data_IF_607968453470
#
_entry.id   IF_607968453470
#
_cell.length_a   1.000
_cell.length_b   1.000
_cell.length_c   1.000
_cell.angle_alpha   90.00
_cell.angle_beta   90.00
_cell.angle_gamma   90.00
#
_symmetry.space_group_name_H-M   'P 1'
#
loop_
_entity.id
_entity.type
_entity.pdbx_description
1 polymer ?
#
# COMPACT_ATOMS: atom_id res chain seq x y z
N UNK A 1 -6.70 -7.39 -5.83
CA UNK A 1 -5.15 -8.32 -6.04
C UNK A 1 -5.00 -10.10 -6.90
N UNK A 2 -4.78 -10.33 -7.62
CA UNK A 2 -5.04 -11.66 -8.32
C UNK A 2 -4.61 -12.35 -7.17
N UNK A 3 -4.49 -14.24 -7.78
CA UNK A 3 -3.56 -14.98 -6.64
C UNK A 3 -1.89 -14.94 -7.09
N UNK A 4 -2.13 -14.24 -8.28
CA UNK A 4 -0.40 -14.17 -8.88
C UNK A 4 0.24 -12.98 -7.92
N UNK A 5 -0.37 -12.26 -7.98
CA UNK A 5 0.05 -11.03 -7.08
C UNK A 5 0.39 -11.31 -5.75
N UNK A 6 -0.41 -12.60 -5.19
CA UNK A 6 -0.55 -12.99 -3.51
C UNK A 6 0.47 -13.91 -3.69
N UNK A 7 0.92 -14.36 -4.70
CA UNK A 7 2.21 -15.44 -4.48
C UNK A 7 3.22 -14.44 -4.75
N UNK A 8 3.44 -13.24 -5.81
CA UNK A 8 4.86 -12.70 -6.20
C UNK A 8 4.69 -11.81 -4.62
N UNK A 9 4.01 -11.15 -4.09
CA UNK A 9 4.09 -10.61 -2.72
C UNK A 9 4.60 -11.49 -1.60
N UNK A 10 4.53 -12.77 -1.73
CA UNK A 10 5.03 -13.67 -0.73
C UNK A 10 6.09 -13.54 -0.92
N UNK A 11 6.67 -13.72 -2.23
CA UNK A 11 8.06 -14.44 -2.56
C UNK A 11 9.24 -12.84 -2.53
N UNK A 12 8.78 -12.15 -3.18
CA UNK A 12 9.68 -10.85 -3.15
C UNK A 12 9.27 -9.44 -2.63
N UNK A 13 8.03 -9.67 -1.54
CA UNK A 13 7.18 -8.72 -0.87
C UNK A 13 6.86 -7.55 -1.95
N UNK A 14 6.69 -7.43 -2.68
CA UNK A 14 6.26 -6.39 -3.28
C UNK A 14 5.00 -7.24 -4.98
N UNK A 15 4.03 -6.56 -5.33
CA UNK A 15 3.19 -6.85 -6.90
C UNK A 15 2.55 -5.62 -7.20
N UNK A 16 1.81 -5.61 -7.87
CA UNK A 16 1.42 -4.29 -8.95
C UNK A 16 0.57 -3.41 -8.03
N UNK A 17 0.22 -4.01 -7.27
CA UNK A 17 -1.07 -3.31 -5.80
C UNK A 17 0.11 -3.03 -4.44
N UNK A 18 0.11 -3.94 -4.28
CA UNK A 18 0.94 -4.03 -2.93
C UNK A 18 2.39 -4.17 -2.79
N UNK A 19 2.64 -3.56 -1.58
CA UNK A 19 4.73 -3.90 -1.24
C UNK A 19 4.73 -4.01 0.17
N UNK A 20 5.23 -4.95 1.15
CA UNK A 20 5.26 -4.79 2.32
C UNK A 20 6.08 -4.50 2.96
N UNK A 21 5.72 -3.85 3.89
CA UNK A 21 7.06 -3.06 5.30
C UNK A 21 6.65 -3.87 6.50
N UNK A 22 7.68 -3.34 7.89
CA UNK A 22 7.56 -3.81 8.81
C UNK A 22 7.50 -5.67 8.80
N UNK A 23 6.46 -5.83 9.95
CA UNK A 23 7.04 -6.66 10.41
C UNK A 23 6.75 -8.08 9.35
N UNK A 24 6.08 -7.51 7.87
CA UNK A 24 5.53 -8.46 7.13
C UNK A 24 7.03 -8.33 6.01
N UNK A 25 7.95 -7.06 5.95
CA UNK A 25 9.40 -7.86 5.34
C UNK A 25 10.18 -8.64 6.09
N UNK A 26 10.02 -8.80 7.48
CA UNK A 26 10.84 -9.47 7.91
C UNK A 26 10.60 -10.93 7.87
N UNK A 27 8.66 -11.39 7.49
CA UNK A 27 8.13 -12.73 6.92
C UNK A 27 8.95 -13.14 6.10
N UNK A 28 8.60 -12.10 4.97
CA UNK A 28 9.44 -12.26 3.59
C UNK A 28 10.50 -12.05 3.46
N UNK A 29 11.39 -11.53 4.01
CA UNK A 29 13.13 -11.91 4.25
C UNK A 29 12.99 -13.05 5.06
N UNK A 30 12.89 -13.80 6.03
CA UNK A 30 13.22 -14.83 6.72
C UNK A 30 12.42 -15.97 6.42
N UNK A 31 11.46 -16.25 5.33
CA UNK A 31 10.68 -17.32 5.16
C UNK A 31 9.79 -17.31 4.08
N UNK A 32 9.02 -16.53 3.79
CA UNK A 32 8.03 -17.13 2.45
C UNK A 32 8.89 -16.53 0.90
N UNK A 33 10.05 -16.09 1.20
CA UNK A 33 11.06 -16.39 -0.14
C UNK A 33 11.69 -17.44 -0.62
N UNK A 34 11.94 -18.40 0.82
CA UNK A 34 12.43 -19.92 0.41
C UNK A 34 11.29 -20.78 0.38
N UNK A 35 10.31 -20.56 -0.11
CA UNK A 35 8.89 -21.43 -0.12
C UNK A 35 9.17 -21.97 -1.83
N UNK A 36 8.54 -22.94 -2.36
CA UNK A 36 8.30 -23.09 -3.60
C UNK A 36 7.33 -22.36 -4.10
N UNK A 37 7.31 -22.67 -5.58
CA UNK A 37 6.26 -21.61 -6.20
C UNK A 37 4.78 -22.27 -6.05
N UNK A 38 4.98 -23.58 -6.20
CA UNK A 38 3.41 -24.60 -5.82
C UNK A 38 2.82 -24.32 -4.10
N UNK A 39 3.96 -23.86 -3.26
CA UNK A 39 3.62 -23.53 -1.84
C UNK A 39 3.21 -22.37 -1.94
N UNK A 40 3.65 -21.05 -2.75
CA UNK A 40 3.42 -19.66 -2.90
C UNK A 40 1.88 -19.55 -3.34
N UNK A 41 1.45 -20.84 -4.59
CA UNK A 41 0.42 -20.55 -4.93
C UNK A 41 -0.64 -21.00 -4.36
N UNK A 42 -0.21 -22.21 -3.55
CA UNK A 42 -1.13 -23.15 -2.06
C UNK A 42 -1.60 -22.12 -1.42
N UNK A 43 -0.54 -21.23 -0.66
CA UNK A 43 -1.13 -20.34 0.12
C UNK A 43 -1.93 -18.68 -0.71
N UNK A 44 -1.60 -18.46 -1.72
CA UNK A 44 -2.08 -17.77 -2.79
C UNK A 44 -3.97 -17.70 -2.83
N UNK A 45 -3.93 -19.42 -3.17
CA UNK A 45 -4.99 -20.20 -3.52
C UNK A 45 -6.09 -20.32 -1.81
N UNK A 46 -5.53 -20.76 -0.74
CA UNK A 46 -6.05 -20.62 0.19
C UNK A 46 -6.73 -19.04 0.86
N UNK A 47 -5.80 -18.31 0.79
CA UNK A 47 -6.35 -16.84 1.25
C UNK A 47 -7.13 -16.52 0.14
N UNK A 48 -7.45 -16.41 -0.51
CA UNK A 48 -8.52 -16.24 -1.95
C UNK A 48 -9.86 -16.98 -1.69
N UNK A 49 -9.67 -18.17 -0.84
CA UNK A 49 -11.09 -19.11 -0.72
C UNK A 49 -11.34 -18.63 1.01
N UNK A 50 -10.74 -17.73 1.82
CA UNK A 50 -11.20 -17.17 2.69
C UNK A 50 -12.42 -16.43 2.66
N UNK A 51 -13.43 -16.18 3.00
CA UNK A 51 -14.57 -15.47 3.39
C UNK A 51 -13.63 -14.10 3.95
N UNK A 52 -14.51 -13.16 3.14
CA UNK A 52 -13.64 -11.43 3.96
C UNK A 52 -14.61 -11.68 5.23
N UNK A 53 -13.86 -11.57 5.69
CA UNK A 53 -14.38 -11.50 7.15
C UNK A 53 -13.52 -9.82 7.79
N UNK A 54 -15.09 -9.41 7.89
CA UNK A 54 -14.34 -8.29 8.43
C UNK A 54 -14.13 -8.01 10.10
N UNK A 55 -12.38 -7.44 10.64
CA UNK A 55 -11.80 -7.26 11.45
C UNK A 55 -13.15 -6.23 12.18
N UNK A 56 -13.40 -6.83 13.70
CA UNK A 56 -14.03 -6.05 14.01
C UNK A 56 -13.41 -3.89 13.95
N UNK A 57 -14.65 -3.78 13.59
CA UNK A 57 -14.21 -1.74 13.98
C UNK A 57 -13.52 -1.66 14.97
N UNK A 58 -12.08 -1.38 15.03
CA UNK A 58 -11.70 -0.28 16.16
C UNK A 58 -12.09 0.71 15.74
N UNK A 59 -12.16 2.05 16.72
CA UNK A 59 -13.01 2.83 16.42
C UNK A 59 -12.43 3.92 15.64
N UNK A 60 -12.20 3.86 14.52
CA UNK A 60 -12.10 4.24 13.16
C UNK A 60 -11.99 5.86 13.69
N UNK A 61 -11.81 6.81 14.10
CA UNK A 61 -11.38 7.96 14.16
C UNK A 61 -12.08 8.62 12.64
N UNK A 62 -13.50 9.75 12.52
CA UNK A 62 -13.35 9.92 11.62
C UNK A 62 -12.76 10.88 10.81
N UNK A 63 -12.53 10.33 9.83
CA UNK A 63 -11.03 11.22 9.05
C UNK A 63 -12.14 12.59 8.76
N UNK A 64 -10.65 13.64 8.78
CA UNK A 64 -11.14 15.15 9.14
C UNK A 64 -11.56 15.09 7.35
N UNK A 65 -12.19 15.29 7.13
CA UNK A 65 -12.87 15.48 5.75
C UNK A 65 -11.46 16.77 4.72
N UNK A 66 -10.86 16.03 4.07
CA UNK A 66 -9.55 16.90 2.97
C UNK A 66 -10.51 17.47 2.06
N UNK A 67 -9.63 18.37 1.58
CA UNK A 67 -9.63 18.75 0.10
C UNK A 67 -9.32 17.89 -0.85
N UNK A 68 -9.91 17.69 -1.80
CA UNK A 68 -9.43 16.56 -2.60
C UNK A 68 -8.66 17.36 -3.91
N UNK A 69 -9.09 18.53 -4.19
CA UNK A 69 -8.80 19.51 -4.85
C UNK A 69 -7.18 20.01 -4.33
N UNK A 70 -6.73 20.47 -2.78
CA UNK A 70 -5.60 20.58 -2.17
C UNK A 70 -4.97 19.23 -2.10
N UNK A 71 -5.44 18.19 -1.99
CA UNK A 71 -4.40 16.94 -2.58
C UNK A 71 -3.86 16.45 -3.26
N UNK A 72 -4.88 16.57 -4.53
CA UNK A 72 -4.47 16.28 -6.06
C UNK A 72 -3.10 17.54 -5.85
N UNK A 73 -3.00 18.50 -5.86
CA UNK A 73 -1.77 19.41 -5.89
C UNK A 73 -0.98 18.80 -4.90
N UNK A 74 -0.79 18.71 -3.81
CA UNK A 74 0.41 18.35 -3.14
C UNK A 74 0.67 16.42 -3.64
N UNK A 75 0.22 15.50 -3.94
CA UNK A 75 0.26 14.53 -5.39
C UNK A 75 0.84 14.92 -6.27
N UNK A 76 0.64 15.94 -7.09
CA UNK A 76 1.32 16.04 -8.19
C UNK A 76 2.81 16.85 -8.14
N UNK A 77 3.01 17.34 -6.48
CA UNK A 77 4.53 18.06 -6.54
C UNK A 77 5.33 16.96 -5.71
N UNK A 78 4.59 15.70 -4.75
CA UNK A 78 5.52 14.71 -4.06
C UNK A 78 5.74 13.55 -4.90
N UNK A 79 4.19 12.82 -5.32
CA UNK A 79 4.06 11.51 -5.26
C UNK A 79 4.25 11.10 -6.76
N UNK A 80 3.81 11.80 -7.44
CA UNK A 80 3.40 11.19 -8.84
C UNK A 80 4.56 10.64 -10.23
N UNK A 81 5.81 11.66 -9.40
CA UNK A 81 7.12 11.29 -9.91
C UNK A 81 7.27 9.58 -10.00
N UNK A 82 7.04 8.87 -8.68
CA UNK A 82 7.33 7.17 -8.67
C UNK A 82 5.52 6.88 -8.90
N UNK A 83 4.44 6.99 -8.37
CA UNK A 83 3.51 6.28 -8.56
C UNK A 83 2.44 6.84 -9.31
N UNK A 84 3.14 7.69 -10.77
CA UNK A 84 2.28 8.00 -11.87
C UNK A 84 1.12 8.89 -11.69
N UNK A 85 1.02 9.57 -12.73
CA UNK A 85 -0.11 10.55 -12.49
C UNK A 85 -1.64 10.10 -11.96
N UNK A 86 -1.96 9.05 -12.56
CA UNK A 86 -3.00 8.33 -12.03
C UNK A 86 -2.97 7.27 -11.21
N UNK A 87 -1.78 7.24 -10.20
CA UNK A 87 -1.71 6.07 -9.42
C UNK A 87 -1.29 4.64 -9.56
N UNK A 88 -0.94 4.50 -11.21
CA UNK A 88 -0.49 3.53 -11.48
C UNK A 88 0.35 2.55 -11.02
N UNK A 89 1.90 3.44 -10.52
CA UNK A 89 2.49 2.52 -10.11
C UNK A 89 3.87 2.39 -11.40
N UNK A 90 4.59 1.53 -11.08
CA UNK A 90 5.52 1.33 -12.21
C UNK A 90 5.85 -0.45 -12.23
N UNK A 91 5.52 -1.04 -13.08
CA UNK A 91 6.20 -2.46 -13.18
C UNK A 91 6.23 -3.52 -12.03
N UNK A 92 5.52 -3.12 -10.92
CA UNK A 92 5.82 -4.29 -9.55
C UNK A 92 6.68 -3.63 -8.60
N UNK A 93 7.65 -2.79 -8.78
CA UNK A 93 8.27 -1.64 -8.06
C UNK A 93 8.03 -0.87 -7.58
N UNK A 94 6.92 0.03 -7.94
CA UNK A 94 6.19 1.05 -7.25
C UNK A 94 4.83 0.77 -7.15
N UNK A 95 3.94 0.39 -6.21
CA UNK A 95 3.15 -0.40 -5.93
C UNK A 95 1.65 0.96 -6.69
N UNK A 96 1.05 0.45 -7.26
CA UNK A 96 -0.29 1.27 -7.83
C UNK A 96 -1.07 1.91 -6.21
N UNK A 97 -1.67 3.39 -6.76
CA UNK A 97 -2.62 3.20 -5.50
C UNK A 97 -3.80 3.00 -5.80
N UNK A 98 -4.02 3.22 -6.90
CA UNK A 98 -5.42 2.50 -7.11
C UNK A 98 -5.61 1.38 -6.89
N UNK A 99 -6.89 1.12 -6.34
CA UNK A 99 -7.25 -0.55 -5.79
C UNK A 99 -6.20 -0.98 -4.74
N UNK A 100 -5.57 0.00 -4.24
CA UNK A 100 -4.63 -0.53 -3.29
C UNK A 100 -5.00 -0.89 -1.93
N UNK A 101 -5.20 -2.46 -0.99
CA UNK A 101 -5.92 -2.57 0.04
C UNK A 101 -5.39 -1.62 1.03
N UNK A 102 -4.16 -1.15 1.18
CA UNK A 102 -3.79 -0.55 2.24
C UNK A 102 -4.30 1.22 2.11
N UNK A 103 -4.51 1.17 0.67
CA UNK A 103 -5.10 2.99 0.89
C UNK A 103 -6.43 2.81 1.06
N UNK A 104 -7.15 1.64 0.37
CA UNK A 104 -8.73 1.20 0.78
C UNK A 104 -9.00 1.09 2.06
N UNK A 105 -8.29 0.60 3.21
CA UNK A 105 -8.64 -0.11 4.15
C UNK A 105 -9.41 1.25 4.97
N UNK A 106 -10.86 0.40 5.39
CA UNK A 106 -11.23 1.35 6.38
C UNK A 106 -10.67 2.22 7.54
N UNK A 107 -9.42 1.91 8.09
CA UNK A 107 -8.62 2.54 8.81
C UNK A 107 -7.61 2.95 8.00
N UNK A 108 -7.35 4.31 8.10
CA UNK A 108 -6.58 5.23 6.78
C UNK A 108 -5.05 4.61 7.90
N UNK A 109 -4.83 4.37 9.19
CA UNK A 109 -3.59 4.55 9.88
C UNK A 109 -2.57 3.69 9.31
N UNK A 110 -2.69 3.04 8.56
CA UNK A 110 -1.61 1.91 7.90
C UNK A 110 -0.73 3.14 7.09
N UNK A 111 -1.88 3.63 6.04
CA UNK A 111 -1.54 4.33 4.61
C UNK A 111 -0.59 5.71 5.26
N UNK A 112 -1.30 6.33 6.23
CA UNK A 112 -0.88 7.74 6.75
C UNK A 112 0.12 7.68 7.70
N UNK A 113 0.39 6.11 8.22
CA UNK A 113 2.16 5.65 8.76
C UNK A 113 3.35 5.81 7.42
N UNK A 114 2.73 4.89 6.33
CA UNK A 114 3.41 4.86 5.41
C UNK A 114 4.05 6.30 4.83
N UNK A 115 2.48 7.11 4.52
CA UNK A 115 2.92 8.72 3.99
C UNK A 115 4.01 9.49 4.79
N UNK A 116 3.58 9.26 6.51
CA UNK A 116 4.59 10.21 7.09
C UNK A 116 5.97 9.75 7.75
N UNK A 117 5.93 8.71 7.92
CA UNK A 117 7.10 7.50 8.53
C UNK A 117 7.93 7.51 7.40
N UNK A 118 7.50 7.04 6.23
CA UNK A 118 8.27 6.03 4.76
C UNK A 118 8.08 4.73 5.20
N UNK A 119 8.34 4.04 3.89
CA UNK A 119 8.09 2.64 4.34
C UNK A 119 9.66 1.98 3.44
N UNK A 120 10.20 0.54 3.92
CA UNK A 120 11.17 0.10 3.25
C UNK A 120 10.37 -1.35 2.81
N UNK A 121 10.41 -2.07 1.70
CA UNK A 121 10.08 -3.52 1.20
C UNK A 121 11.61 -4.06 2.01
N UNK A 122 11.56 -5.37 1.74
CA UNK A 122 12.22 -6.27 2.22
C UNK A 122 13.21 -6.78 1.09
N UNK A 123 14.57 -7.03 1.43
CA UNK A 123 15.33 -7.63 0.24
C UNK A 123 15.59 -8.87 0.25
N UNK A 124 15.17 -9.30 -0.82
CA UNK A 124 15.38 -10.92 -0.98
C UNK A 124 16.01 -11.73 -2.52
N UNK A 125 16.20 -12.78 -2.34
CA UNK A 125 17.21 -13.35 -3.74
C UNK A 125 16.85 -12.85 -4.53
N UNK A 126 15.31 -12.17 -5.34
CA UNK A 126 15.30 -11.93 -6.55
C UNK A 126 14.78 -10.66 -6.61
N UNK A 127 14.66 -9.63 -5.24
CA UNK A 127 14.70 -8.23 -5.16
C UNK A 127 15.06 -7.35 -4.47
N UNK A 128 15.56 -6.02 -5.25
CA UNK A 128 16.22 -5.31 -4.28
C UNK A 128 15.61 -4.23 -2.98
N UNK A 129 15.70 -3.98 -1.95
CA UNK A 129 14.88 -2.93 -1.06
C UNK A 129 14.13 -2.14 -2.17
N UNK A 130 13.27 -1.78 -1.67
CA UNK A 130 12.48 0.00 -2.24
C UNK A 130 12.39 0.74 -0.95
N UNK A 131 13.04 2.07 -1.44
CA UNK A 131 12.03 2.81 -0.03
C UNK A 131 11.62 3.64 -0.81
N UNK A 132 10.45 3.95 0.46
CA UNK A 132 9.42 4.82 0.22
C UNK A 132 9.54 6.17 0.87
N UNK A 133 10.06 7.87 0.88
CA UNK A 133 10.48 8.61 1.92
C UNK A 133 9.26 8.70 2.46
N UNK A 134 9.55 9.11 4.08
CA UNK A 134 8.60 9.50 4.59
C UNK A 134 8.41 11.40 4.48
N UNK A 135 7.12 11.58 4.52
CA UNK A 135 6.82 13.14 4.29
C UNK A 135 6.26 13.87 5.83
N UNK A 136 6.56 13.11 6.84
CA UNK A 136 6.14 14.02 7.88
C UNK A 136 6.86 15.49 8.46
N UNK A 137 7.99 15.50 7.67
CA UNK A 137 9.06 16.77 7.40
C UNK A 137 8.26 17.80 6.58
N UNK A 138 7.74 17.47 5.30
CA UNK A 138 7.34 18.13 4.39
C UNK A 138 5.56 18.51 4.01
N UNK A 139 5.39 18.03 5.12
CA UNK A 139 3.47 18.06 5.43
C UNK A 139 3.28 18.29 6.58
N UNK A 140 2.17 19.29 6.56
CA UNK A 140 1.03 19.31 7.84
C UNK A 140 0.14 18.86 7.31
N UNK A 141 -0.63 18.87 9.34
CA UNK A 141 -1.38 18.11 9.44
C UNK A 141 -2.69 17.96 8.16
N UNK A 142 -2.96 19.44 7.85
CA UNK A 142 -3.76 19.91 6.86
C UNK A 142 -3.76 19.09 5.79
N UNK A 143 -2.20 19.22 5.15
CA UNK A 143 -2.11 18.88 3.82
C UNK A 143 -2.05 17.20 3.42
N UNK A 144 -1.66 16.37 4.59
CA UNK A 144 -1.46 14.87 5.28
C UNK A 144 -3.29 15.03 5.15
N UNK A 145 -4.33 15.26 5.68
CA UNK A 145 -5.20 14.78 5.38
C UNK A 145 -5.98 15.36 4.08
N UNK A 146 -5.32 16.28 3.23
CA UNK A 146 -6.05 16.94 2.05
C UNK A 146 -5.47 15.42 0.96
N UNK A 147 -4.19 15.38 0.97
CA UNK A 147 -3.71 14.38 0.52
C UNK A 147 -4.30 12.56 0.34
N UNK A 148 -4.40 12.06 1.69
CA UNK A 148 -4.93 11.06 2.42
C UNK A 148 -6.45 11.14 1.85
N UNK A 149 -7.58 12.09 1.70
CA UNK A 149 -9.03 12.38 1.19
C UNK A 149 -8.20 11.86 -0.55
N UNK A 150 -7.59 12.81 -1.23
CA UNK A 150 -7.19 12.35 -2.45
C UNK A 150 -6.59 11.00 -2.97
N UNK A 151 -6.39 10.06 -2.29
CA UNK A 151 -5.79 9.00 -2.33
C UNK A 151 -6.68 8.05 -2.25
N UNK A 152 -7.26 8.50 -1.46
CA UNK A 152 -8.37 7.49 -1.01
C UNK A 152 -10.11 7.51 -1.97
N UNK A 153 -9.92 8.79 -2.32
CA UNK A 153 -11.49 8.75 -3.13
C UNK A 153 -10.82 9.16 -4.90
N UNK A 154 -9.88 8.80 -5.23
CA UNK A 154 -9.19 8.85 -6.63
C UNK A 154 -9.42 7.31 -7.20
N UNK A 155 -9.28 7.38 -8.56
CA UNK A 155 -8.95 6.13 -9.43
C UNK A 155 -9.51 4.92 -9.03
N UNK A 156 -11.33 5.57 -8.74
CA UNK A 156 -12.14 4.51 -8.22
C UNK A 156 -12.15 4.04 -6.60
N UNK A 157 -11.60 4.65 -5.85
CA UNK A 157 -10.90 3.92 -4.69
C UNK A 157 -12.65 5.03 -3.55
N UNK A 158 -13.40 4.34 -2.99
CA UNK A 158 -13.86 4.30 -2.34
C UNK A 158 -13.72 4.57 -0.64
N UNK A 159 -12.76 4.73 -0.92
CA UNK A 159 -12.49 4.85 0.99
C UNK A 159 -11.99 6.67 1.49
N UNK A 160 -12.42 7.82 0.62
CA UNK A 160 -11.95 8.95 0.81
C UNK A 160 -12.91 10.11 1.12
N UNK A 161 -13.74 9.37 2.10
CA UNK A 161 -15.19 10.16 2.91
C UNK A 161 -14.88 9.72 3.92
#
# INVERSE_FOLDING_TARGET
MSQEEVAALLKTGRSRHAAVAGPMSEVVTHSTQYLTDGDLNAIATYLHSLAAEKPPAEKAVAPVAGSQQAGQRTYAMYCSTCHGNKGEGSDNTIPALAGNATVTADNPLTALRVLLEGAQTPITQQATAIAMPGYGWALNDRQAADLMSYLRGSWGNQAGR
#
